data_IF_122870611853
#
_entry.id   IF_122870611853
#
_cell.length_a   1.000
_cell.length_b   1.000
_cell.length_c   1.000
_cell.angle_alpha   90.00
_cell.angle_beta   90.00
_cell.angle_gamma   90.00
#
_symmetry.space_group_name_H-M   'P 1'
#
loop_
_entity.id
_entity.type
_entity.pdbx_description
1 polymer ?
#
# COMPACT_ATOMS: atom_id res chain seq x y z
N UNK A 1 -12.80 -9.29 64.18
CA UNK A 1 -13.00 -9.59 63.26
C UNK A 1 -11.90 -8.77 61.90
N UNK A 2 -10.93 -8.01 61.86
CA UNK A 2 -9.59 -8.39 61.19
C UNK A 2 -9.07 -9.73 60.73
N UNK A 3 -8.39 -9.38 59.94
CA UNK A 3 -6.96 -8.94 59.14
C UNK A 3 -6.89 -8.92 57.68
N UNK A 4 -6.29 -7.78 57.09
CA UNK A 4 -5.26 -7.87 56.59
C UNK A 4 -4.35 -8.62 55.83
N UNK A 5 -4.49 -9.00 54.44
CA UNK A 5 -2.74 -9.54 54.08
C UNK A 5 -2.89 -9.36 52.48
N UNK A 6 -2.19 -8.59 51.85
CA UNK A 6 -0.80 -8.28 51.51
C UNK A 6 0.01 -9.42 51.46
N UNK A 7 0.49 -9.77 49.99
CA UNK A 7 1.26 -10.03 49.48
C UNK A 7 2.44 -9.48 48.10
N UNK A 8 2.66 -8.56 48.50
CA UNK A 8 4.02 -8.07 47.68
C UNK A 8 5.12 -9.02 47.51
N UNK A 9 5.85 -9.90 46.75
CA UNK A 9 7.08 -10.46 46.57
C UNK A 9 7.77 -9.74 45.58
N UNK A 10 8.76 -8.80 46.21
CA UNK A 10 10.06 -8.29 45.87
C UNK A 10 10.79 -9.68 45.38
N UNK A 11 11.20 -9.76 44.10
CA UNK A 11 12.33 -10.43 43.64
C UNK A 11 13.53 -9.17 43.20
N UNK A 12 14.37 -9.00 44.05
CA UNK A 12 15.65 -8.85 43.90
C UNK A 12 16.48 -8.78 42.39
N UNK A 13 16.93 -7.66 42.37
CA UNK A 13 18.28 -7.05 41.29
C UNK A 13 19.13 -8.34 41.17
N UNK A 14 19.66 -8.62 40.13
CA UNK A 14 21.11 -8.90 39.51
C UNK A 14 20.99 -8.93 38.44
N UNK A 15 22.40 -7.46 38.69
CA UNK A 15 22.94 -7.16 38.02
C UNK A 15 24.21 -7.98 37.51
N UNK A 16 24.64 -8.59 36.32
CA UNK A 16 25.86 -8.87 36.18
C UNK A 16 26.76 -7.30 35.19
N UNK A 17 27.91 -7.33 36.14
CA UNK A 17 28.64 -6.64 35.08
C UNK A 17 29.29 -6.59 34.19
N UNK A 18 29.84 -5.60 33.13
CA UNK A 18 29.87 -5.61 32.13
C UNK A 18 31.09 -7.04 31.56
N UNK A 19 30.72 -7.05 29.99
CA UNK A 19 32.11 -8.01 29.38
C UNK A 19 31.43 -7.55 27.90
N UNK A 20 32.60 -6.77 27.70
CA UNK A 20 32.92 -6.38 26.18
C UNK A 20 33.45 -7.55 25.81
N UNK A 21 32.46 -8.35 24.99
CA UNK A 21 32.39 -9.14 24.00
C UNK A 21 32.36 -9.03 22.55
N UNK A 22 32.76 -8.13 21.62
CA UNK A 22 32.46 -8.14 20.55
C UNK A 22 32.59 -9.54 19.77
N UNK A 23 31.40 -10.11 19.53
CA UNK A 23 31.07 -10.82 18.66
C UNK A 23 30.65 -10.56 17.66
N UNK A 24 31.62 -9.78 16.36
CA UNK A 24 31.62 -10.05 15.24
C UNK A 24 31.00 -10.79 14.32
N UNK A 25 29.84 -11.25 14.12
CA UNK A 25 29.42 -12.23 13.38
C UNK A 25 30.41 -12.06 11.89
N UNK A 26 30.69 -13.45 11.25
CA UNK A 26 31.63 -13.50 9.87
C UNK A 26 30.61 -12.97 8.91
N UNK A 27 30.85 -12.24 8.38
CA UNK A 27 31.02 -11.95 6.82
C UNK A 27 29.29 -11.78 6.26
N UNK A 28 28.49 -10.76 6.77
CA UNK A 28 27.54 -10.15 5.63
C UNK A 28 28.47 -9.35 4.89
N UNK A 29 28.26 -10.56 3.27
CA UNK A 29 28.77 -10.19 2.08
C UNK A 29 27.90 -9.11 1.82
N UNK A 30 28.48 -7.78 1.92
CA UNK A 30 27.53 -6.53 1.15
C UNK A 30 28.00 -6.95 -0.51
N UNK A 31 26.84 -7.24 -1.16
CA UNK A 31 26.62 -7.63 -2.82
C UNK A 31 27.58 -6.22 -3.06
N UNK A 32 27.95 -6.17 -3.62
CA UNK A 32 28.69 -5.04 -4.57
C UNK A 32 27.05 -4.15 -5.29
N UNK A 33 27.14 -3.30 -4.84
CA UNK A 33 26.22 -1.97 -4.88
C UNK A 33 26.46 -1.73 -6.52
N UNK A 34 25.71 -1.71 -7.53
CA UNK A 34 26.66 -1.85 -9.03
C UNK A 34 26.61 -0.22 -9.10
N UNK A 35 28.08 -0.04 -9.24
CA UNK A 35 28.60 1.47 -9.22
C UNK A 35 28.11 2.05 -10.68
N UNK A 36 27.53 3.31 -10.55
CA UNK A 36 27.30 3.99 -11.45
C UNK A 36 26.31 3.81 -12.58
N UNK A 37 25.60 2.93 -12.45
CA UNK A 37 24.55 2.13 -13.70
C UNK A 37 23.30 2.30 -12.98
N UNK A 38 22.67 4.25 -13.79
CA UNK A 38 21.57 4.81 -12.79
C UNK A 38 20.62 4.78 -14.18
N UNK A 39 21.65 4.33 -15.23
CA UNK A 39 20.19 4.52 -16.25
C UNK A 39 19.13 3.57 -16.57
N UNK A 40 19.86 2.05 -15.98
CA UNK A 40 18.97 1.18 -16.21
C UNK A 40 17.59 1.13 -15.71
N UNK A 41 17.23 2.49 -14.94
CA UNK A 41 15.98 2.40 -14.35
C UNK A 41 15.80 2.62 -12.69
N UNK A 42 15.20 2.12 -12.17
CA UNK A 42 14.60 2.60 -10.75
C UNK A 42 15.75 1.70 -10.01
N UNK A 43 16.64 2.09 -8.50
CA UNK A 43 17.17 1.40 -7.84
C UNK A 43 16.76 -0.15 -7.22
N UNK A 44 15.62 0.40 -6.66
CA UNK A 44 14.88 -1.22 -6.09
C UNK A 44 13.50 -1.77 -7.35
N UNK A 45 13.46 -2.38 -7.96
CA UNK A 45 11.85 -2.26 -8.72
C UNK A 45 10.72 -2.78 -7.61
N UNK A 46 11.27 -3.09 -6.41
CA UNK A 46 10.07 -3.53 -5.28
C UNK A 46 9.24 -2.53 -4.80
N UNK A 47 10.28 -1.41 -4.73
CA UNK A 47 10.33 -0.28 -3.87
C UNK A 47 9.43 1.03 -5.05
N UNK A 48 10.06 0.85 -6.33
CA UNK A 48 9.10 2.09 -7.30
C UNK A 48 7.63 1.08 -7.71
N UNK A 49 7.39 0.20 -7.48
CA UNK A 49 6.40 -0.68 -7.86
C UNK A 49 5.25 -0.57 -6.38
N UNK A 50 5.79 0.12 -5.43
CA UNK A 50 4.87 0.71 -4.38
C UNK A 50 4.07 1.87 -4.61
N UNK A 51 3.02 1.82 -3.71
CA UNK A 51 1.44 2.97 -4.21
C UNK A 51 2.42 4.45 -2.94
N UNK A 52 3.49 3.62 -2.06
CA UNK A 52 4.35 4.72 -1.12
C UNK A 52 4.96 6.05 -2.41
N UNK A 53 5.55 4.83 -3.34
CA UNK A 53 6.45 5.60 -4.06
C UNK A 53 5.86 6.72 -5.24
N UNK A 54 5.28 7.42 -4.81
CA UNK A 54 4.44 8.54 -5.99
C UNK A 54 6.03 9.84 -6.33
N UNK A 55 5.21 10.38 -6.95
CA UNK A 55 6.16 11.28 -7.31
C UNK A 55 6.45 12.24 -6.50
N UNK A 56 5.39 12.54 -5.54
CA UNK A 56 5.31 13.61 -4.42
C UNK A 56 6.25 13.48 -3.06
N UNK A 57 6.95 12.22 -3.06
CA UNK A 57 8.08 12.10 -2.02
C UNK A 57 9.11 12.37 -2.53
N UNK A 58 9.17 12.45 -4.09
CA UNK A 58 10.54 12.49 -4.77
C UNK A 58 10.76 13.78 -4.84
N UNK A 59 9.69 14.52 -4.91
CA UNK A 59 9.51 16.10 -4.74
C UNK A 59 9.90 17.06 -3.57
N UNK A 60 11.18 17.71 -3.11
CA UNK A 60 10.85 18.42 -2.30
C UNK A 60 9.74 19.95 -2.46
N UNK A 61 9.12 20.04 -0.96
CA UNK A 61 8.50 21.73 -1.33
C UNK A 61 8.92 22.89 -1.95
N UNK A 62 10.41 22.52 -2.12
CA UNK A 62 11.54 23.68 -2.36
C UNK A 62 11.28 23.90 -4.30
N UNK A 63 11.64 22.38 -4.85
CA UNK A 63 11.41 22.41 -6.27
C UNK A 63 9.73 22.60 -6.17
N UNK A 64 8.96 22.05 -5.54
CA UNK A 64 7.51 22.46 -5.91
C UNK A 64 7.07 24.25 -6.21
N UNK A 65 7.76 24.44 -5.24
CA UNK A 65 7.22 25.94 -5.00
C UNK A 65 8.30 27.08 -6.20
N UNK A 66 9.29 26.20 -6.56
CA UNK A 66 9.89 27.17 -7.51
C UNK A 66 8.92 27.24 -9.31
N UNK A 67 8.35 25.86 -9.19
CA UNK A 67 7.64 25.28 -10.36
C UNK A 67 6.10 26.68 -10.17
N UNK A 68 5.59 26.33 -8.79
CA UNK A 68 4.58 27.81 -8.19
C UNK A 68 4.59 28.77 -8.72
N UNK A 69 5.85 29.52 -8.18
CA UNK A 69 6.47 30.75 -8.47
C UNK A 69 6.53 30.88 -10.08
N UNK A 70 6.54 29.93 -10.92
CA UNK A 70 7.25 30.21 -12.47
C UNK A 70 5.53 30.54 -12.69
N UNK A 71 4.57 29.73 -12.30
CA UNK A 71 2.53 29.63 -13.33
C UNK A 71 1.96 31.17 -12.43
N UNK A 72 1.87 30.92 -10.90
CA UNK A 72 1.03 31.69 -9.82
C UNK A 72 1.04 33.34 -10.80
N UNK A 73 -0.15 33.60 -10.31
CA UNK A 73 -0.09 35.22 -11.24
C UNK A 73 -0.12 35.85 -9.86
N UNK A 74 0.32 36.67 -9.12
CA UNK A 74 0.41 37.55 -7.70
C UNK A 74 0.02 36.35 -6.65
N UNK A 75 0.52 35.29 -6.91
CA UNK A 75 1.02 34.65 -6.00
C UNK A 75 -0.70 33.29 -5.31
N UNK A 76 -1.28 33.31 -5.88
CA UNK A 76 -2.23 32.44 -6.28
C UNK A 76 -2.04 31.53 -7.51
N UNK A 77 -2.60 30.30 -7.31
CA UNK A 77 -3.07 29.41 -8.59
C UNK A 77 -4.22 29.14 -8.50
N UNK A 78 -4.86 29.32 -9.95
CA UNK A 78 -6.17 28.26 -10.35
C UNK A 78 -6.31 26.89 -10.12
N UNK A 79 -6.94 26.48 -8.97
CA UNK A 79 -7.25 25.07 -8.71
C UNK A 79 -7.18 24.29 -10.19
N UNK A 80 -7.67 24.31 -11.11
CA UNK A 80 -7.66 23.82 -12.85
C UNK A 80 -6.03 24.19 -13.17
N UNK A 81 -5.31 24.51 -12.99
CA UNK A 81 -3.79 24.53 -13.15
C UNK A 81 -3.14 23.59 -12.64
N UNK A 82 -3.45 23.54 -11.46
CA UNK A 82 -2.70 22.52 -10.33
C UNK A 82 -1.98 20.94 -11.20
N UNK A 83 -2.77 20.41 -12.04
CA UNK A 83 -2.26 19.13 -13.08
C UNK A 83 -1.34 19.71 -13.75
N UNK A 84 -1.44 20.83 -14.32
CA UNK A 84 -0.06 21.38 -15.33
C UNK A 84 1.20 21.93 -14.39
N UNK A 85 0.76 22.35 -13.05
CA UNK A 85 1.92 22.59 -12.63
C UNK A 85 2.57 21.51 -11.89
N UNK A 86 1.66 20.42 -11.46
CA UNK A 86 2.48 18.72 -11.24
C UNK A 86 3.30 18.27 -12.69
N UNK A 87 2.49 18.36 -13.67
CA UNK A 87 2.88 17.78 -14.94
C UNK A 87 4.79 18.67 -15.27
N UNK A 88 4.55 20.17 -14.96
CA UNK A 88 5.48 20.71 -15.02
C UNK A 88 6.98 20.30 -14.15
N UNK A 89 6.06 20.22 -12.67
CA UNK A 89 7.18 19.83 -11.55
C UNK A 89 7.82 18.77 -11.51
N UNK A 90 6.70 17.36 -12.37
CA UNK A 90 7.38 16.02 -12.38
C UNK A 90 8.19 15.81 -13.80
N UNK A 91 8.02 16.72 -14.93
CA UNK A 91 8.50 16.41 -16.62
C UNK A 91 7.56 15.31 -16.72
N UNK A 92 6.17 14.76 -16.59
CA UNK A 92 5.79 13.72 -17.03
C UNK A 92 4.21 14.53 -16.40
N UNK A 93 3.00 13.45 -17.00
CA UNK A 93 1.82 13.40 -16.27
C UNK A 93 1.44 12.70 -15.12
N UNK A 94 0.76 13.19 -13.89
CA UNK A 94 0.64 12.37 -13.33
C UNK A 94 -0.23 10.81 -12.74
N UNK A 95 0.15 10.38 -12.52
CA UNK A 95 -0.69 8.86 -13.02
C UNK A 95 -1.71 8.97 -12.36
N UNK A 96 -3.08 8.09 -13.24
CA UNK A 96 -4.43 8.67 -12.67
C UNK A 96 -4.76 7.93 -10.60
N UNK A 97 -3.95 7.30 -10.26
CA UNK A 97 -3.93 6.84 -8.78
C UNK A 97 -3.46 8.37 -8.11
N UNK A 98 -2.47 9.15 -8.25
CA UNK A 98 -1.90 10.05 -7.65
C UNK A 98 -3.11 11.50 -8.33
N UNK A 99 -3.93 11.49 -9.05
CA UNK A 99 -4.38 12.25 -9.83
C UNK A 99 -6.20 12.17 -8.92
N UNK A 100 -6.22 10.83 -8.33
CA UNK A 100 -7.64 11.18 -7.40
C UNK A 100 -7.06 11.38 -5.91
N UNK A 101 -5.61 11.71 -5.60
CA UNK A 101 -5.07 11.13 -4.16
C UNK A 101 -5.22 13.05 -4.58
N UNK A 102 -4.54 13.77 -5.46
CA UNK A 102 -4.59 15.41 -5.23
C UNK A 102 -6.01 16.04 -5.46
N UNK A 103 -7.10 15.17 -6.43
CA UNK A 103 -8.58 15.72 -6.49
C UNK A 103 -9.12 15.99 -4.76
N UNK A 104 -8.60 14.48 -4.08
CA UNK A 104 -9.34 14.62 -3.01
C UNK A 104 -8.49 15.57 -2.04
N UNK A 105 -7.57 15.45 -2.13
CA UNK A 105 -6.71 16.13 -0.79
C UNK A 105 -6.69 18.08 -1.60
N UNK A 106 -6.80 18.51 -2.28
CA UNK A 106 -7.43 19.72 -2.70
C UNK A 106 -8.71 20.34 -2.92
N UNK A 107 -9.99 19.51 -2.85
CA UNK A 107 -11.01 19.92 -3.56
C UNK A 107 -11.03 20.24 -4.75
N UNK A 108 -10.39 19.95 -5.64
CA UNK A 108 -10.59 20.30 -7.00
C UNK A 108 -11.82 20.22 -8.35
N UNK A 109 -12.59 20.13 -7.42
CA UNK A 109 -13.72 19.72 -7.51
C UNK A 109 -14.35 20.84 -7.50
N UNK A 110 -14.36 21.98 -6.84
CA UNK A 110 -15.11 22.92 -6.25
C UNK A 110 -13.95 23.96 -7.58
N UNK A 111 -14.54 25.00 -8.24
CA UNK A 111 -13.76 26.72 -8.33
C UNK A 111 -13.08 26.63 -7.70
N UNK A 112 -12.15 27.57 -7.52
CA UNK A 112 -11.09 28.69 -6.87
C UNK A 112 -9.87 28.72 -6.82
N UNK A 113 -9.29 29.78 -6.63
CA UNK A 113 -7.95 29.81 -6.16
C UNK A 113 -7.27 29.37 -5.03
N UNK A 114 -5.77 28.36 -5.16
CA UNK A 114 -4.73 27.94 -4.24
C UNK A 114 -3.76 28.99 -3.62
N UNK A 115 -3.85 29.13 -2.44
CA UNK A 115 -2.31 29.58 -2.09
C UNK A 115 -1.06 28.96 -1.93
N UNK A 116 0.08 29.14 -2.36
CA UNK A 116 1.09 28.42 -1.51
C UNK A 116 0.79 27.63 -0.21
N UNK A 117 1.06 27.92 0.65
CA UNK A 117 0.32 27.67 2.36
C UNK A 117 -0.56 26.35 1.78
N UNK A 118 -1.50 26.72 1.55
CA UNK A 118 -2.60 25.54 1.21
C UNK A 118 -2.18 24.84 0.59
N UNK A 119 -1.50 24.88 -0.91
CA UNK A 119 -0.92 24.27 -1.65
C UNK A 119 0.43 22.72 -0.48
N UNK A 120 0.98 24.02 0.09
CA UNK A 120 2.09 23.35 0.55
C UNK A 120 1.38 22.42 1.71
N UNK A 121 0.26 22.80 2.55
CA UNK A 121 -0.50 21.71 3.62
C UNK A 121 -0.96 21.14 3.17
N UNK A 122 -1.53 20.60 1.92
CA UNK A 122 -1.72 19.84 1.39
C UNK A 122 -1.01 18.57 0.44
N UNK A 123 0.26 19.41 0.70
CA UNK A 123 1.16 18.14 -0.14
C UNK A 123 1.87 17.67 1.01
N UNK A 124 1.93 18.23 2.25
CA UNK A 124 2.59 17.26 3.73
C UNK A 124 1.32 16.28 4.31
N UNK A 125 0.08 16.94 3.79
CA UNK A 125 -0.82 16.12 4.29
C UNK A 125 -0.90 14.74 3.24
N UNK A 126 -0.64 14.98 1.77
CA UNK A 126 -0.26 13.67 0.79
C UNK A 126 0.92 12.75 1.46
N UNK A 127 1.88 13.57 1.80
CA UNK A 127 3.40 12.44 2.32
C UNK A 127 2.63 12.28 3.30
N UNK A 128 2.02 12.41 4.24
CA UNK A 128 1.93 11.88 5.50
C UNK A 128 1.36 10.40 5.35
N UNK A 129 -0.01 10.54 4.47
CA UNK A 129 -0.87 9.29 4.02
C UNK A 129 0.01 8.68 3.16
N UNK A 130 0.90 8.35 2.97
CA UNK A 130 1.39 7.62 2.05
C UNK A 130 2.89 7.32 2.64
N UNK A 131 3.23 7.78 3.44
CA UNK A 131 4.00 7.41 4.63
C UNK A 131 3.68 6.05 5.46
N UNK A 132 1.95 6.21 5.79
CA UNK A 132 1.11 5.19 6.16
C UNK A 132 1.19 4.08 5.24
N UNK A 133 1.34 3.88 4.07
CA UNK A 133 0.88 3.17 2.64
C UNK A 133 2.19 2.49 3.00
N UNK A 134 3.74 3.05 2.85
CA UNK A 134 4.72 2.40 2.88
C UNK A 134 5.09 1.02 3.39
N UNK A 135 4.24 1.56 4.73
CA UNK A 135 4.36 0.29 5.77
C UNK A 135 3.13 -1.22 5.66
N UNK A 136 2.15 -0.89 4.55
CA UNK A 136 1.39 -1.40 4.23
C UNK A 136 1.99 -2.52 3.77
N UNK A 137 3.04 -2.54 2.65
CA UNK A 137 3.49 -3.82 1.82
C UNK A 137 3.98 -4.92 2.65
N UNK A 138 4.64 -4.51 3.27
CA UNK A 138 5.39 -5.76 4.37
C UNK A 138 4.35 -6.10 6.10
N UNK A 139 3.78 -7.02 6.08
CA UNK A 139 2.72 -7.60 6.74
C UNK A 139 3.37 -8.30 8.37
N UNK A 140 4.21 -8.99 7.31
CA UNK A 140 5.40 -9.71 8.39
C UNK A 140 6.55 -9.37 8.43
N UNK A 141 6.96 -9.26 9.93
CA UNK A 141 8.66 -8.68 10.31
C UNK A 141 9.73 -9.82 10.53
N UNK A 142 8.74 -11.34 10.85
CA UNK A 142 9.65 -12.16 11.01
C UNK A 142 9.04 -13.22 9.84
N UNK A 143 10.18 -14.20 9.45
CA UNK A 143 9.92 -15.15 8.61
C UNK A 143 9.21 -16.63 9.33
N UNK A 144 9.52 -16.18 10.35
CA UNK A 144 8.32 -17.51 11.30
C UNK A 144 7.56 -17.36 11.33
N UNK A 145 6.86 -15.82 11.53
CA UNK A 145 5.14 -15.72 11.80
C UNK A 145 4.94 -15.75 10.65
N UNK A 146 5.22 -15.47 9.19
CA UNK A 146 4.91 -16.06 7.82
C UNK A 146 4.58 -17.31 7.64
N UNK A 147 5.58 -18.35 7.69
CA UNK A 147 5.36 -19.68 7.76
C UNK A 147 3.91 -20.20 9.05
N UNK A 148 4.14 -19.61 10.20
CA UNK A 148 2.80 -20.07 10.83
C UNK A 148 1.64 -19.68 11.00
N UNK A 149 1.80 -18.40 9.39
CA UNK A 149 0.46 -18.25 9.41
C UNK A 149 0.22 -19.24 7.48
N UNK A 150 1.14 -19.04 7.08
CA UNK A 150 1.06 -20.23 5.95
C UNK A 150 0.73 -21.52 6.31
N UNK A 151 1.11 -22.42 7.23
CA UNK A 151 0.38 -23.44 7.63
C UNK A 151 -0.77 -23.36 8.36
N UNK A 152 -1.30 -21.95 8.99
CA UNK A 152 -2.90 -21.85 8.98
C UNK A 152 -3.54 -21.55 8.15
N UNK A 153 -3.02 -21.60 7.08
CA UNK A 153 -3.78 -20.47 5.61
C UNK A 153 -4.61 -19.75 6.22
N UNK A 154 -3.77 -18.81 6.79
CA UNK A 154 -4.11 -17.40 7.00
C UNK A 154 -3.51 -16.67 6.15
N UNK A 155 -4.66 -15.75 5.13
CA UNK A 155 -3.96 -15.44 4.32
C UNK A 155 -3.82 -13.79 4.45
N UNK A 156 -3.13 -13.13 3.64
CA UNK A 156 -2.55 -11.63 4.05
C UNK A 156 -3.99 -10.77 4.12
N UNK A 157 -3.98 -9.67 4.94
CA UNK A 157 -5.01 -8.87 5.59
C UNK A 157 -5.19 -7.92 4.31
N UNK A 158 -4.44 -7.14 3.11
CA UNK A 158 -4.34 -6.35 2.15
C UNK A 158 -4.21 -6.98 0.88
N UNK A 159 -5.25 -6.55 0.08
CA UNK A 159 -4.80 -7.11 -1.48
C UNK A 159 -3.75 -7.03 -2.25
N UNK A 160 -3.19 -7.52 -2.84
CA UNK A 160 -2.07 -6.77 -4.00
C UNK A 160 -2.18 -5.43 -4.60
N UNK A 161 -3.40 -5.25 -4.81
CA UNK A 161 -3.91 -3.95 -5.43
C UNK A 161 -3.96 -2.65 -4.65
N UNK A 162 -4.30 -2.88 -3.46
CA UNK A 162 -3.91 -1.67 -2.33
C UNK A 162 -2.60 -1.68 -1.95
N UNK A 163 -1.50 -2.35 -2.27
CA UNK A 163 0.19 -1.92 -2.07
C UNK A 163 0.78 -1.67 -3.14
N UNK A 164 0.38 -2.27 -4.25
CA UNK A 164 1.16 -1.93 -5.32
C UNK A 164 0.39 -1.45 -6.88
N UNK A 165 0.94 -0.54 -7.81
CA UNK A 165 0.40 0.31 -8.98
C UNK A 165 0.36 -0.81 -10.00
N UNK A 166 1.11 -1.60 -9.98
CA UNK A 166 1.09 -2.54 -11.45
C UNK A 166 1.65 -3.82 -10.56
N UNK A 167 0.78 -5.58 -11.46
CA UNK A 167 1.30 -6.32 -11.43
C UNK A 167 2.68 -6.43 -10.90
N UNK A 168 3.09 -7.35 -10.07
CA UNK A 168 4.74 -7.59 -9.64
C UNK A 168 4.76 -9.28 -10.72
N UNK A 169 3.49 -10.06 -10.64
CA UNK A 169 4.09 -11.27 -10.98
C UNK A 169 2.96 -11.74 -12.60
N UNK A 170 3.16 -12.77 -13.18
CA UNK A 170 2.42 -12.73 -14.44
C UNK A 170 0.74 -13.57 -13.84
N UNK A 171 1.01 -14.38 -12.39
CA UNK A 171 0.13 -14.67 -11.66
C UNK A 171 -1.04 -13.57 -11.24
N UNK A 172 -0.37 -12.17 -11.00
CA UNK A 172 -1.25 -11.51 -10.21
C UNK A 172 -2.02 -10.47 -11.67
N UNK A 173 -1.67 -11.12 -12.94
CA UNK A 173 -1.83 -10.03 -14.33
C UNK A 173 -3.44 -10.36 -14.13
N UNK A 174 -3.77 -11.85 -14.14
CA UNK A 174 -5.01 -12.08 -14.28
C UNK A 174 -6.54 -11.73 -13.02
N UNK A 175 -5.31 -11.50 -12.33
CA UNK A 175 -6.71 -10.84 -10.96
C UNK A 175 -6.80 -9.10 -10.81
N UNK A 176 -6.03 -8.63 -11.55
CA UNK A 176 -5.91 -7.54 -11.81
C UNK A 176 -6.67 -6.41 -12.69
N UNK A 177 -7.87 -6.38 -11.89
CA UNK A 177 -8.78 -5.55 -12.98
C UNK A 177 -9.41 -4.03 -12.17
N UNK A 178 -9.44 -3.16 -12.49
CA UNK A 178 -9.75 -1.96 -11.37
C UNK A 178 -11.43 -2.32 -12.39
N UNK A 179 -11.92 -2.50 -12.97
CA UNK A 179 -13.42 -2.82 -13.68
C UNK A 179 -14.31 -3.64 -12.73
N UNK A 180 -15.06 -3.44 -12.49
CA UNK A 180 -16.23 -4.39 -11.89
C UNK A 180 -16.74 -5.78 -12.62
N UNK A 181 -15.78 -6.44 -12.60
CA UNK A 181 -16.32 -7.41 -13.70
C UNK A 181 -17.94 -8.30 -13.33
N UNK A 182 -18.99 -7.53 -14.32
CA UNK A 182 -20.26 -8.18 -13.83
C UNK A 182 -20.33 -9.03 -14.93
N UNK A 183 -20.41 -10.24 -14.73
CA UNK A 183 -20.00 -11.76 -14.25
C UNK A 183 -21.70 -11.71 -14.78
N UNK A 184 -22.45 -11.50 -15.21
CA UNK A 184 -24.46 -12.22 -15.12
C UNK A 184 -24.39 -13.85 -15.31
N UNK A 185 -23.89 -14.52 -14.22
CA UNK A 185 -24.44 -16.19 -14.40
C UNK A 185 -25.47 -16.33 -14.57
N UNK A 186 -25.77 -16.84 -15.34
CA UNK A 186 -27.27 -17.81 -15.75
C UNK A 186 -26.65 -18.80 -15.48
N UNK A 187 -26.93 -19.11 -13.68
CA UNK A 187 -27.03 -20.51 -13.95
C UNK A 187 -28.34 -21.50 -14.14
N UNK A 188 -28.08 -22.66 -14.74
CA UNK A 188 -29.06 -23.66 -15.30
C UNK A 188 -29.81 -23.65 -13.71
N UNK A 189 -30.92 -23.90 -13.03
CA UNK A 189 -31.18 -23.92 -11.81
C UNK A 189 -32.25 -24.99 -12.09
N UNK A 190 -31.95 -25.72 -10.86
CA UNK A 190 -32.82 -26.69 -10.92
C UNK A 190 -34.48 -26.43 -11.24
N UNK A 191 -34.93 -27.13 -11.98
CA UNK A 191 -36.50 -27.18 -12.03
C UNK A 191 -37.03 -28.57 -11.07
N UNK A 192 -38.05 -28.22 -10.70
CA UNK A 192 -38.76 -29.29 -10.62
C UNK A 192 -39.36 -30.98 -10.82
N UNK A 193 -38.82 -31.34 -12.34
CA UNK A 193 -38.84 -32.24 -12.81
C UNK A 193 -37.53 -32.84 -12.83
N UNK A 194 -36.55 -32.15 -13.31
CA UNK A 194 -35.18 -32.97 -12.65
C UNK A 194 -34.48 -33.05 -11.17
N UNK A 195 -35.45 -32.19 -10.43
CA UNK A 195 -35.69 -32.62 -8.88
C UNK A 195 -36.20 -33.68 -8.57
N UNK A 196 -37.37 -33.93 -9.09
CA UNK A 196 -38.37 -35.49 -8.94
C UNK A 196 -37.32 -36.42 -9.35
N UNK A 197 -36.81 -36.37 -10.71
CA UNK A 197 -35.92 -37.53 -11.12
C UNK A 197 -35.20 -37.65 -10.32
N UNK A 198 -34.31 -36.89 -10.01
CA UNK A 198 -32.83 -37.55 -8.54
C UNK A 198 -33.45 -37.40 -8.04
N UNK A 199 -34.51 -37.53 -6.85
CA UNK A 199 -35.44 -38.21 -6.04
C UNK A 199 -35.38 -39.87 -6.22
N UNK A 200 -36.09 -39.83 -7.42
CA UNK A 200 -36.30 -41.17 -8.05
C UNK A 200 -35.12 -41.93 -8.37
N UNK A 201 -34.11 -41.96 -8.75
CA UNK A 201 -32.74 -42.16 -8.70
C UNK A 201 -32.62 -42.64 -7.70
N UNK A 202 -32.52 -41.52 -6.65
CA UNK A 202 -31.62 -42.01 -5.04
C UNK A 202 -32.65 -42.82 -4.55
N UNK A 203 -33.75 -42.69 -4.39
CA UNK A 203 -34.90 -44.04 -4.18
C UNK A 203 -34.71 -45.44 -4.55
N UNK A 204 -33.90 -45.24 -5.99
CA UNK A 204 -33.56 -46.96 -6.13
C UNK A 204 -35.23 -47.47 -7.17
N UNK A 205 -35.67 -46.30 -7.78
CA UNK A 205 -37.13 -46.22 -8.31
C UNK A 205 -36.27 -46.32 -10.09
N UNK A 206 -36.27 -47.92 -10.71
CA UNK A 206 -36.07 -47.95 -11.81
C UNK A 206 -37.06 -46.77 -12.56
N UNK A 207 -36.51 -45.67 -13.67
CA UNK A 207 -37.68 -45.33 -14.76
C UNK A 207 -37.34 -46.78 -15.60
N UNK A 208 -38.57 -47.42 -15.38
CA UNK A 208 -39.11 -48.19 -16.52
C UNK A 208 -39.21 -49.58 -15.86
#
# INVERSE_FOLDING_TARGET
>A
PAGSSSFQHACLRRTPAGASGGLRGPGGQHAPAMQNVTALGPKSPWTANLLSALGIMHFTNEEMKDTFDMMAVQGKLDKARVFELLKMAYGFEPMPEEMGLFVTSFSLEEDGELAWPELEAGFDEIRELLRGVAKNATEHTSTQDWKDDLTKHRRLAKDPMDKFKAPMTDSQTIGWHEEEVFNERFPKSTCPETRYADEMIKCRLEPF
#
